data_IF_763171202595
#
_entry.id   IF_763171202595
#
_cell.length_a   1.000
_cell.length_b   1.000
_cell.length_c   1.000
_cell.angle_alpha   90.00
_cell.angle_beta   90.00
_cell.angle_gamma   90.00
#
_symmetry.space_group_name_H-M   'P 1'
#
loop_
_entity.id
_entity.type
_entity.pdbx_description
1 polymer ?
#
# COMPACT_ATOMS: atom_id res chain seq x y z
N UNK A 1 9.49 7.46 -17.18
CA UNK A 1 9.03 7.15 -16.12
C UNK A 1 7.54 6.49 -15.85
N UNK A 2 6.15 5.27 -15.94
CA UNK A 2 5.18 4.98 -15.49
C UNK A 2 4.64 4.96 -14.44
N UNK A 3 3.48 4.76 -14.45
CA UNK A 3 2.70 4.32 -13.08
C UNK A 3 2.67 3.22 -12.51
N UNK A 4 3.57 2.06 -14.03
CA UNK A 4 4.05 0.64 -13.19
C UNK A 4 5.45 0.75 -12.44
N UNK A 5 5.58 1.45 -12.60
CA UNK A 5 7.59 1.90 -11.90
C UNK A 5 6.71 2.55 -10.51
N UNK A 6 6.03 3.19 -10.73
CA UNK A 6 5.73 3.49 -9.33
C UNK A 6 5.36 2.71 -8.14
N UNK A 7 4.14 2.17 -8.75
CA UNK A 7 3.63 0.73 -8.02
C UNK A 7 4.87 -0.61 -7.90
N UNK A 8 5.35 -0.85 -8.44
CA UNK A 8 6.69 -1.61 -8.38
C UNK A 8 7.58 -0.84 -6.85
N UNK A 9 8.36 0.41 -7.24
CA UNK A 9 8.92 1.16 -5.95
C UNK A 9 8.35 0.99 -5.14
N UNK A 10 7.14 1.20 -4.68
CA UNK A 10 6.03 1.15 -3.61
C UNK A 10 5.65 -0.50 -3.05
N UNK A 11 6.14 -1.41 -3.57
CA UNK A 11 6.10 -2.69 -3.82
C UNK A 11 7.21 -2.88 -2.79
N UNK A 12 8.67 -2.30 -3.33
CA UNK A 12 9.29 -3.49 -2.54
C UNK A 12 9.84 -2.04 -1.32
N UNK A 13 9.24 -0.90 -1.42
CA UNK A 13 9.22 -0.04 -0.17
C UNK A 13 8.70 -0.67 1.29
N UNK A 14 7.02 -0.90 0.78
CA UNK A 14 6.70 -1.59 1.87
C UNK A 14 7.14 -3.09 2.18
N UNK A 15 7.52 -3.93 1.28
CA UNK A 15 8.56 -4.60 1.67
C UNK A 15 9.53 -4.19 2.57
N UNK A 16 10.58 -3.41 2.74
CA UNK A 16 11.02 -3.29 3.43
C UNK A 16 10.72 -2.65 4.35
N UNK A 17 9.47 -1.77 4.02
CA UNK A 17 9.04 -1.31 5.47
C UNK A 17 8.41 -2.50 6.97
N UNK A 18 7.78 -3.18 5.84
CA UNK A 18 7.04 -3.91 6.59
C UNK A 18 7.80 -5.49 6.90
N UNK A 19 9.16 -5.82 7.09
CA UNK A 19 10.14 -6.27 7.05
C UNK A 19 9.80 -7.77 8.46
N UNK A 20 9.85 -6.12 9.33
CA UNK A 20 9.86 -6.34 11.10
C UNK A 20 8.69 -6.31 11.24
N UNK A 21 7.66 -6.95 10.83
CA UNK A 21 5.69 -6.58 11.08
C UNK A 21 5.98 -7.74 12.21
N UNK A 22 5.28 -7.43 13.35
CA UNK A 22 4.92 -8.49 14.18
C UNK A 22 3.47 -8.41 14.62
N UNK A 23 2.17 -9.15 14.69
CA UNK A 23 0.55 -9.32 14.95
C UNK A 23 0.73 -9.39 16.38
N UNK A 24 -0.53 -8.88 16.93
CA UNK A 24 -0.48 -9.02 18.03
C UNK A 24 -1.18 -10.79 18.70
N UNK A 25 -1.39 -11.16 17.54
CA UNK A 25 -1.55 -12.58 17.64
C UNK A 25 -0.30 -13.62 17.80
N UNK A 26 0.86 -13.08 17.53
CA UNK A 26 2.20 -13.56 17.52
C UNK A 26 2.39 -14.47 19.02
N UNK A 27 1.72 -14.57 19.99
CA UNK A 27 2.03 -15.10 21.12
C UNK A 27 2.26 -16.41 20.70
N UNK A 28 2.10 -17.12 20.01
CA UNK A 28 2.98 -18.68 19.76
C UNK A 28 4.14 -18.45 18.89
N UNK A 29 4.60 -17.34 18.68
CA UNK A 29 5.93 -17.86 17.99
C UNK A 29 6.38 -17.61 16.67
N UNK A 30 4.97 -18.01 15.97
CA UNK A 30 5.29 -18.15 14.67
C UNK A 30 5.13 -16.53 13.93
N UNK A 31 6.37 -15.76 13.39
CA UNK A 31 6.38 -15.13 12.69
C UNK A 31 5.37 -15.04 11.55
N UNK A 32 4.23 -14.58 10.96
CA UNK A 32 3.45 -14.37 9.86
C UNK A 32 4.76 -13.80 8.81
N UNK A 33 4.80 -14.33 7.64
CA UNK A 33 5.48 -13.44 6.77
C UNK A 33 4.40 -12.53 6.18
N UNK A 34 4.84 -11.19 5.99
CA UNK A 34 4.15 -10.12 5.25
C UNK A 34 4.66 -10.16 3.95
N UNK A 35 2.99 -9.93 3.43
CA UNK A 35 3.07 -10.20 1.99
C UNK A 35 2.31 -8.92 1.38
N UNK A 36 3.52 -8.39 0.20
CA UNK A 36 3.15 -7.45 -0.58
C UNK A 36 2.41 -8.06 -1.96
N UNK A 37 1.73 -7.45 -1.94
CA UNK A 37 0.78 -7.39 -3.63
C UNK A 37 0.68 -6.33 -4.71
N UNK A 38 0.99 -6.40 -5.66
CA UNK A 38 0.32 -5.56 -6.95
C UNK A 38 -0.71 -5.47 -7.64
N UNK A 39 -1.66 -4.55 -7.09
CA UNK A 39 -2.92 -4.50 -8.22
C UNK A 39 -3.87 -5.12 -7.25
N UNK A 40 -3.70 -6.72 -7.18
CA UNK A 40 -4.79 -7.39 -6.52
C UNK A 40 -4.29 -8.80 -5.85
N UNK A 41 -5.21 -9.60 -5.30
CA UNK A 41 -4.67 -10.99 -4.62
C UNK A 41 -4.43 -11.53 -6.55
N UNK A 42 -3.21 -12.70 -6.32
CA UNK A 42 -3.20 -13.74 -6.89
C UNK A 42 -4.11 -14.57 -7.21
N UNK A 43 -4.25 -14.90 -7.97
CA UNK A 43 -5.50 -16.10 -8.63
C UNK A 43 -5.07 -17.47 -7.92
N UNK A 44 -5.61 -17.99 -6.47
CA UNK A 44 -4.96 -19.33 -6.56
C UNK A 44 -5.99 -20.69 -7.46
N UNK A 45 -5.60 -21.41 -8.33
CA UNK A 45 -6.36 -22.37 -8.22
C UNK A 45 -5.97 -23.63 -7.21
N UNK A 46 -6.61 -23.50 -5.88
CA UNK A 46 -7.04 -24.55 -5.19
C UNK A 46 -6.21 -24.01 -3.82
N UNK A 47 -5.12 -23.17 -3.23
CA UNK A 47 -4.67 -22.74 -2.23
C UNK A 47 -5.51 -21.79 -1.07
N UNK A 48 -5.37 -22.10 0.35
CA UNK A 48 -5.86 -21.16 1.44
C UNK A 48 -5.61 -19.93 1.12
N UNK A 49 -6.59 -19.08 1.28
CA UNK A 49 -6.54 -17.47 1.07
C UNK A 49 -5.62 -17.17 2.93
N UNK A 50 -5.65 -18.61 4.02
CA UNK A 50 -5.27 -18.00 5.58
C UNK A 50 -3.82 -17.77 5.20
N UNK A 51 -2.64 -18.78 3.96
CA UNK A 51 -1.55 -18.35 4.65
C UNK A 51 -0.55 -17.08 3.37
N UNK A 52 -1.46 -16.00 3.02
CA UNK A 52 -1.49 -15.10 2.55
C UNK A 52 -1.63 -14.07 3.62
N UNK A 53 -2.21 -14.15 4.61
CA UNK A 53 -2.44 -12.72 5.74
C UNK A 53 -1.25 -13.02 6.49
N UNK A 54 -0.98 -12.07 6.75
CA UNK A 54 -1.26 -10.64 6.71
C UNK A 54 -0.60 -9.91 4.79
N UNK A 55 -0.95 -9.54 4.86
CA UNK A 55 -1.00 -8.95 3.56
C UNK A 55 -1.00 -6.64 3.33
N UNK A 56 -0.56 -6.15 2.26
CA UNK A 56 -0.51 -5.14 1.54
C UNK A 56 -0.76 -4.99 0.38
N UNK A 57 -1.93 -4.83 -0.44
CA UNK A 57 -2.20 -4.71 -1.78
C UNK A 57 -2.12 -3.27 -2.15
N UNK A 58 -0.96 -2.73 -3.06
CA UNK A 58 -0.74 -1.26 -3.79
C UNK A 58 -1.27 -1.43 -4.89
N UNK A 59 -2.76 -0.89 -5.19
CA UNK A 59 -3.29 -0.50 -6.24
C UNK A 59 -3.05 0.83 -7.08
N UNK A 60 -2.89 0.79 -8.06
CA UNK A 60 -2.97 2.78 -9.25
C UNK A 60 -4.54 2.17 -9.27
N UNK A 61 -5.33 3.21 -8.66
CA UNK A 61 -6.62 3.80 -8.60
C UNK A 61 -7.01 4.43 -10.03
N UNK A 62 -5.98 5.68 -9.83
CA UNK A 62 -6.90 6.66 -11.00
C UNK A 62 -5.24 7.75 -11.55
N UNK A 63 -5.33 8.25 -12.63
CA UNK A 63 -4.02 9.03 -13.00
C UNK A 63 -5.02 10.45 -13.76
N UNK A 64 -4.28 11.60 -13.69
CA UNK A 64 -4.59 12.32 -14.16
C UNK A 64 -3.10 13.83 -14.59
N UNK A 65 -3.47 14.26 -16.06
CA UNK A 65 -2.48 15.23 -16.68
C UNK A 65 -3.35 16.33 -16.73
N UNK A 66 -2.82 17.39 -16.56
CA UNK A 66 -4.22 18.40 -16.66
C UNK A 66 -2.82 19.21 -18.46
N UNK A 67 -2.08 18.90 -18.05
CA UNK A 67 -1.46 20.16 -19.49
C UNK A 67 0.13 19.17 -20.28
N UNK A 68 0.17 19.67 -21.34
CA UNK A 68 1.07 18.46 -22.30
C UNK A 68 2.66 19.23 -21.34
N UNK A 69 3.88 18.46 -21.05
CA UNK A 69 5.08 18.61 -19.99
C UNK A 69 4.51 18.98 -18.60
N UNK A 70 3.59 18.69 -18.25
CA UNK A 70 3.39 18.60 -16.83
C UNK A 70 3.99 17.38 -15.93
N UNK A 71 3.57 16.95 -14.35
CA UNK A 71 3.83 16.08 -14.05
C UNK A 71 2.57 15.23 -14.05
N UNK A 72 2.02 14.03 -14.59
CA UNK A 72 1.32 12.89 -14.13
C UNK A 72 0.91 12.99 -12.29
N UNK A 73 -0.13 13.11 -12.21
CA UNK A 73 -0.75 12.82 -10.49
C UNK A 73 -1.46 11.73 -10.37
N UNK A 74 -0.57 10.92 -9.93
CA UNK A 74 -1.11 8.75 -9.96
C UNK A 74 -1.88 8.71 -8.19
N UNK A 75 -2.81 8.44 -8.12
CA UNK A 75 -3.99 8.34 -6.96
C UNK A 75 -3.57 6.59 -6.76
N UNK A 76 -2.76 6.11 -5.43
CA UNK A 76 -2.49 4.73 -4.99
C UNK A 76 -3.16 4.36 -4.04
N UNK A 77 -4.35 3.21 -3.93
CA UNK A 77 -4.68 2.91 -2.82
C UNK A 77 -3.75 1.61 -2.07
N UNK A 78 -3.99 1.37 -0.72
CA UNK A 78 -2.79 0.64 -0.06
C UNK A 78 -4.03 0.01 0.56
N UNK A 79 -4.36 -1.39 0.76
CA UNK A 79 -5.10 -1.87 1.38
C UNK A 79 -4.92 -3.36 2.14
N UNK A 80 -5.23 -3.16 3.46
CA UNK A 80 -4.31 -3.75 4.37
C UNK A 80 -5.20 -5.04 4.28
N UNK A 81 -4.95 -6.38 5.02
CA UNK A 81 -5.60 -7.30 6.09
C UNK A 81 -4.78 -7.86 6.76
N UNK A 82 -5.36 -8.18 8.04
CA UNK A 82 -4.59 -8.81 9.18
C UNK A 82 -5.74 -9.73 9.35
N UNK A 83 -5.10 -11.21 10.33
CA UNK A 83 -5.96 -12.39 10.85
C UNK A 83 -6.00 -11.71 11.77
N UNK A 84 -6.82 -11.93 13.01
CA UNK A 84 -6.49 -11.73 14.65
C UNK A 84 -7.97 -12.73 14.83
N UNK A 85 -7.33 -13.92 15.50
CA UNK A 85 -7.93 -15.04 16.31
C UNK A 85 -8.41 -14.83 17.72
N UNK A 86 -7.88 -13.69 18.70
CA UNK A 86 -8.14 -13.35 20.07
C UNK A 86 -9.45 -12.82 20.28
N UNK A 87 -9.68 -13.41 21.46
CA UNK A 87 -11.01 -13.49 21.88
C UNK A 87 -11.17 -11.35 22.04
N UNK A 88 -10.36 -10.76 22.27
CA UNK A 88 -10.30 -9.38 22.19
C UNK A 88 -10.43 -8.60 21.19
N UNK A 89 -10.72 -9.28 19.80
CA UNK A 89 -10.50 -8.65 18.52
C UNK A 89 -9.66 -7.56 17.99
N UNK A 90 -8.41 -7.97 18.42
CA UNK A 90 -7.49 -6.99 18.64
C UNK A 90 -6.41 -6.66 17.39
N UNK A 91 -7.31 -7.38 15.98
CA UNK A 91 -6.62 -6.93 14.64
C UNK A 91 -6.70 -5.70 14.06
N UNK A 92 -7.73 -4.84 14.33
CA UNK A 92 -7.84 -3.51 14.40
C UNK A 92 -6.57 -2.62 14.69
N UNK A 93 -5.91 -3.06 15.30
CA UNK A 93 -4.51 -2.49 16.32
C UNK A 93 -3.59 -2.62 15.66
N UNK A 94 -2.96 -3.89 14.60
CA UNK A 94 -2.54 -4.21 13.76
C UNK A 94 -2.58 -3.43 12.26
N UNK A 95 -3.97 -3.22 12.18
CA UNK A 95 -4.16 -2.37 10.73
C UNK A 95 -4.03 -0.78 10.93
N UNK A 96 -4.12 -0.32 12.32
CA UNK A 96 -4.06 0.95 12.56
C UNK A 96 -2.84 1.24 12.78
N UNK A 97 -1.46 0.41 13.28
CA UNK A 97 0.06 0.66 13.41
C UNK A 97 0.68 0.38 11.90
N UNK A 98 0.29 -0.60 11.57
CA UNK A 98 0.77 -0.35 9.88
C UNK A 98 0.24 0.79 9.05
N UNK A 99 -1.30 1.24 8.86
CA UNK A 99 -1.76 2.48 8.51
C UNK A 99 -0.72 3.94 9.12
N UNK A 100 -0.24 3.68 10.58
CA UNK A 100 0.45 4.61 11.37
C UNK A 100 2.10 4.70 10.49
N UNK A 101 2.45 3.58 10.34
CA UNK A 101 4.09 3.28 10.01
C UNK A 101 4.33 3.72 8.09
N UNK A 102 3.00 3.53 7.50
CA UNK A 102 2.72 4.06 6.05
C UNK A 102 2.99 6.10 6.41
N UNK A 103 1.91 6.23 7.35
CA UNK A 103 1.89 7.88 7.62
C UNK A 103 3.85 8.58 7.39
N UNK A 104 4.10 7.62 8.23
CA UNK A 104 5.62 7.95 9.25
C UNK A 104 6.40 7.99 8.39
N UNK A 105 6.51 7.07 7.11
CA UNK A 105 7.66 6.93 6.33
C UNK A 105 7.51 8.15 5.55
N UNK A 106 5.82 8.58 5.02
CA UNK A 106 6.34 9.49 3.79
C UNK A 106 5.80 10.62 4.20
N UNK A 107 5.23 11.19 5.50
CA UNK A 107 5.52 12.10 5.97
C UNK A 107 7.77 12.78 6.44
N UNK A 108 7.86 11.49 6.87
CA UNK A 108 9.06 11.72 6.65
C UNK A 108 10.23 11.96 5.50
N UNK A 109 10.06 11.07 4.80
CA UNK A 109 10.70 11.61 3.46
C UNK A 109 9.56 11.30 2.43
N UNK A 110 9.02 12.41 1.73
CA UNK A 110 7.68 11.56 0.73
C UNK A 110 8.75 11.25 -0.60
N UNK A 111 9.96 10.81 -0.71
CA UNK A 111 10.40 10.61 -2.15
C UNK A 111 10.34 8.82 -1.86
N UNK A 112 9.77 8.33 -3.00
CA UNK A 112 9.80 6.84 -3.50
C UNK A 112 11.05 7.05 -4.74
N UNK A 113 11.44 5.89 -4.43
CA UNK A 113 12.75 5.47 -5.63
C UNK A 113 13.74 7.08 -5.71
N UNK A 114 13.95 7.75 -7.15
CA UNK A 114 14.44 8.59 -7.25
C UNK A 114 13.73 9.33 -7.99
N UNK A 115 12.27 9.14 -8.66
CA UNK A 115 11.83 10.19 -9.68
C UNK A 115 9.97 10.45 -9.28
N UNK A 116 9.76 10.05 -7.61
CA UNK A 116 8.63 9.89 -7.37
C UNK A 116 8.63 10.48 -5.92
N UNK A 117 7.11 11.16 -5.75
CA UNK A 117 6.95 12.22 -4.84
C UNK A 117 5.69 11.89 -4.30
N UNK A 118 5.67 11.84 -2.89
CA UNK A 118 4.16 11.72 -2.32
C UNK A 118 3.81 13.69 -2.20
N UNK A 119 2.27 13.40 -2.30
CA UNK A 119 1.28 14.53 -2.18
C UNK A 119 0.20 14.38 -1.65
N UNK A 120 0.30 15.32 0.09
CA UNK A 120 -1.20 15.26 0.47
C UNK A 120 -2.13 15.46 -0.17
N UNK A 121 -3.56 14.76 0.01
CA UNK A 121 -3.90 14.30 1.47
C UNK A 121 -3.38 12.89 1.49
N UNK A 122 -3.09 12.48 3.03
CA UNK A 122 -2.85 10.85 3.42
C UNK A 122 -4.64 10.80 3.84
N UNK A 123 -5.10 9.75 3.26
CA UNK A 123 -6.56 9.42 3.58
C UNK A 123 -6.54 8.40 4.23
N UNK A 124 -7.26 7.87 5.08
CA UNK A 124 -7.32 6.16 5.93
C UNK A 124 -8.91 6.11 6.18
N UNK A 125 -8.99 4.51 6.00
CA UNK A 125 -10.10 4.38 6.82
C UNK A 125 -10.04 3.21 6.89
N UNK A 126 -10.42 2.45 8.22
CA UNK A 126 -10.73 0.95 8.83
C UNK A 126 -11.84 0.21 8.29
N UNK A 127 -11.93 -0.67 8.35
CA UNK A 127 -13.28 -1.75 7.91
C UNK A 127 -14.25 -1.15 9.23
N UNK A 128 -15.60 -1.16 8.82
CA UNK A 128 -16.71 -0.80 9.83
C UNK A 128 -17.49 -2.44 9.93
N UNK A 129 -18.12 -3.13 8.89
CA UNK A 129 -18.49 -4.23 9.04
C UNK A 129 -17.90 -5.36 9.67
N UNK A 130 -18.50 -6.24 10.35
CA UNK A 130 -17.44 -7.35 11.11
C UNK A 130 -17.66 -8.76 10.11
N UNK A 131 -16.26 -9.07 10.23
CA UNK A 131 -15.68 -9.85 9.22
C UNK A 131 -14.55 -10.25 9.90
N UNK A 132 -14.72 -10.97 11.50
CA UNK A 132 -13.72 -11.51 12.39
C UNK A 132 -13.60 -13.16 11.32
N UNK A 133 -12.71 -13.18 11.47
CA UNK A 133 -11.65 -13.14 12.22
C UNK A 133 -10.63 -12.54 11.35
N UNK A 134 -10.87 -11.32 10.18
CA UNK A 134 -10.05 -10.48 9.33
C UNK A 134 -10.69 -9.21 9.71
N UNK A 135 -9.57 -8.56 9.56
CA UNK A 135 -9.50 -6.76 10.24
C UNK A 135 -9.18 -6.00 8.60
N UNK A 136 -9.70 -5.10 8.02
CA UNK A 136 -9.35 -4.58 7.21
C UNK A 136 -9.03 -3.07 7.54
N UNK A 137 -8.39 -2.25 6.39
CA UNK A 137 -8.25 -0.75 6.80
C UNK A 137 -7.56 -0.19 4.97
N UNK A 138 -8.02 0.71 4.70
CA UNK A 138 -7.41 1.14 3.43
C UNK A 138 -6.49 2.49 3.44
N UNK A 139 -5.83 2.93 2.44
CA UNK A 139 -4.88 4.27 2.73
C UNK A 139 -5.22 4.75 1.04
N UNK A 140 -5.72 6.05 1.25
CA UNK A 140 -5.16 6.65 -0.44
C UNK A 140 -4.34 7.98 0.08
N UNK A 141 -3.30 7.54 -1.44
CA UNK A 141 -2.74 8.74 -1.22
C UNK A 141 -1.72 8.95 -3.06
N UNK A 142 -1.58 10.10 -3.18
CA UNK A 142 -1.08 10.72 -4.15
C UNK A 142 0.27 11.05 -4.23
N UNK A 143 0.68 10.73 -5.78
CA UNK A 143 1.88 10.74 -6.28
C UNK A 143 2.62 11.75 -7.61
N UNK A 144 3.47 12.63 -7.79
CA UNK A 144 3.49 12.84 -8.71
C UNK A 144 4.83 11.79 -9.60
N UNK A 145 4.82 11.68 -10.83
CA UNK A 145 5.16 10.75 -11.89
C UNK A 145 5.88 12.30 -12.69
N UNK A 146 7.27 11.50 -13.44
CA UNK A 146 8.32 12.71 -14.29
C UNK A 146 7.16 13.22 -15.42
N UNK A 147 6.96 13.95 -15.91
CA UNK A 147 6.62 14.68 -17.06
C UNK A 147 6.99 13.96 -18.46
N UNK A 148 6.27 13.84 -19.42
CA UNK A 148 6.14 13.37 -20.68
C UNK A 148 6.66 14.88 -21.25
N UNK A 149 8.12 15.10 -21.66
CA UNK A 149 8.55 16.27 -22.53
C UNK A 149 8.54 15.71 -23.86
N UNK A 150 7.30 17.10 -24.27
CA UNK A 150 7.54 17.08 -26.36
C UNK A 150 8.87 17.22 -26.60
N UNK A 151 8.78 16.39 -27.91
CA UNK A 151 9.94 16.30 -28.88
C UNK A 151 9.89 17.45 -29.65
N UNK A 152 11.37 17.91 -29.61
CA UNK A 152 11.64 19.45 -30.42
C UNK A 152 11.53 19.71 -31.88
N UNK A 153 10.12 19.34 -32.25
CA UNK A 153 10.00 19.24 -33.74
C UNK A 153 8.46 19.96 -34.23
N UNK A 154 7.59 20.46 -33.43
CA UNK A 154 6.68 21.44 -33.84
C UNK A 154 6.68 22.65 -33.44
N UNK A 155 7.36 24.19 -34.20
CA UNK A 155 7.54 25.36 -33.25
C UNK A 155 7.28 25.97 -35.33
#
# INVERSE_FOLDING_TARGET
MTPIFLQRSLVEELKALFADFCSTDDVSGKRPKFNVYSQDLPITLGGDDEERVPYVIVRIDNGNIQELNEQERVEIILVFCVKATNENRQGYLDVMNMIQRVKERFFKNFRVGEYFFFEPPFEWAVQEEDTFPYFYGAVKMNFYCPAIILEDGLI
#
